data_IF_441549719029
#
_entry.id   IF_441549719029
#
_cell.length_a   1.000
_cell.length_b   1.000
_cell.length_c   1.000
_cell.angle_alpha   90.00
_cell.angle_beta   90.00
_cell.angle_gamma   90.00
#
_symmetry.space_group_name_H-M   'P 1'
#
loop_
_entity.id
_entity.type
_entity.pdbx_description
1 polymer ?
#
# COMPACT_ATOMS: atom_id res chain seq x y z
N UNK A 1 -5.18 5.14 -0.27
CA UNK A 1 -6.03 4.46 -1.50
C UNK A 1 -7.19 4.90 -2.20
N UNK A 2 -8.13 4.34 -1.36
CA UNK A 2 -9.80 5.12 -1.57
C UNK A 2 -10.11 6.65 -2.51
N UNK A 3 -8.84 7.20 -1.27
CA UNK A 3 -9.06 9.12 -2.11
C UNK A 3 -8.45 9.11 -3.06
N UNK A 4 -7.71 8.06 -3.74
CA UNK A 4 -6.47 8.12 -4.63
C UNK A 4 -8.06 7.85 -6.07
N UNK A 5 -8.54 6.69 -5.88
CA UNK A 5 -9.74 6.43 -6.30
C UNK A 5 -10.75 7.11 -7.14
N UNK A 6 -10.78 7.74 -6.51
CA UNK A 6 -12.29 9.04 -6.26
C UNK A 6 -12.02 9.98 -7.22
N UNK A 7 -10.48 10.47 -7.02
CA UNK A 7 -10.16 11.16 -8.25
C UNK A 7 -9.69 10.47 -9.60
N UNK A 8 -9.84 9.13 -9.78
CA UNK A 8 -9.30 8.81 -10.89
C UNK A 8 -8.10 7.94 -10.96
N UNK A 9 -7.27 7.55 -9.95
CA UNK A 9 -5.98 7.13 -10.05
C UNK A 9 -6.22 5.57 -9.49
N UNK A 10 -5.04 4.97 -9.43
CA UNK A 10 -4.96 3.50 -9.01
C UNK A 10 -3.69 4.00 -7.95
N UNK A 11 -3.30 3.01 -6.89
CA UNK A 11 -2.33 2.97 -6.27
C UNK A 11 -1.96 1.07 -5.70
N UNK A 12 -0.91 1.41 -5.79
CA UNK A 12 -0.18 -0.12 -5.06
C UNK A 12 0.94 0.22 -4.10
N UNK A 13 -0.02 -0.40 -2.73
CA UNK A 13 0.79 -0.56 -1.42
C UNK A 13 2.06 -1.69 -1.62
N UNK A 14 3.49 -1.24 -1.36
CA UNK A 14 4.56 -1.56 -1.35
C UNK A 14 5.48 -1.45 0.07
N UNK A 15 5.99 -2.96 0.83
CA UNK A 15 6.37 -2.75 1.95
C UNK A 15 7.87 -3.48 1.35
N UNK A 16 8.10 -3.79 0.44
CA UNK A 16 9.70 -4.37 -0.50
C UNK A 16 10.43 -3.69 -0.64
N UNK A 17 11.04 -2.47 0.55
CA UNK A 17 11.91 -1.57 -0.30
C UNK A 17 12.78 -1.89 1.32
N UNK A 18 14.28 -1.28 0.65
CA UNK A 18 15.08 -1.42 2.01
C UNK A 18 14.80 -0.29 2.91
N UNK A 19 14.95 -1.03 3.91
CA UNK A 19 14.34 -0.20 5.32
C UNK A 19 15.46 0.69 6.18
N UNK A 20 16.90 0.01 5.83
CA UNK A 20 18.21 0.56 5.89
C UNK A 20 17.99 1.49 5.37
N UNK A 21 18.43 1.81 3.93
CA UNK A 21 18.43 3.14 3.28
C UNK A 21 17.79 4.06 2.54
N UNK A 22 16.06 3.98 2.86
CA UNK A 22 15.35 4.42 2.44
C UNK A 22 14.84 6.29 2.93
N UNK A 23 15.38 6.01 4.25
CA UNK A 23 15.57 7.54 4.96
C UNK A 23 16.31 8.28 4.44
N UNK A 24 18.12 7.80 4.53
CA UNK A 24 18.81 8.63 3.81
C UNK A 24 18.72 8.79 2.00
N UNK A 25 18.13 7.85 1.59
CA UNK A 25 17.75 8.06 0.24
C UNK A 25 17.41 9.15 -0.03
N UNK A 26 15.71 9.36 0.25
CA UNK A 26 14.84 10.32 0.32
C UNK A 26 14.78 11.37 1.75
N UNK A 27 16.32 11.64 2.63
CA UNK A 27 16.30 12.90 2.88
C UNK A 27 14.93 12.92 4.58
N UNK A 28 14.63 11.21 4.62
CA UNK A 28 13.52 11.90 5.66
C UNK A 28 14.38 11.23 7.17
N UNK A 29 13.97 12.24 8.39
CA UNK A 29 14.76 12.46 9.32
C UNK A 29 15.07 10.72 10.05
N UNK A 30 15.81 10.35 10.46
CA UNK A 30 16.12 9.16 11.35
C UNK A 30 15.22 8.26 12.23
N UNK A 31 14.59 9.53 13.08
CA UNK A 31 13.59 9.27 14.31
C UNK A 31 12.47 8.94 13.18
N UNK A 32 12.00 9.08 12.13
CA UNK A 32 10.82 8.03 11.56
C UNK A 32 10.88 6.82 10.87
N UNK A 33 10.04 6.10 11.62
CA UNK A 33 10.12 4.55 10.84
C UNK A 33 9.18 4.29 9.47
N UNK A 34 10.34 4.24 8.54
CA UNK A 34 9.35 3.90 7.28
C UNK A 34 8.80 2.84 6.69
N UNK A 35 7.78 3.40 6.80
CA UNK A 35 6.19 1.98 7.19
C UNK A 35 6.07 1.56 5.50
N UNK A 36 5.28 2.47 4.91
CA UNK A 36 5.01 1.76 3.54
C UNK A 36 4.98 2.92 2.51
N UNK A 37 5.57 1.86 1.03
CA UNK A 37 5.88 3.56 -0.07
C UNK A 37 3.85 3.38 -1.02
N UNK A 38 3.67 3.82 -1.57
CA UNK A 38 2.58 4.20 -1.83
C UNK A 38 2.98 4.77 -3.67
N UNK A 39 3.01 3.77 -4.25
CA UNK A 39 2.42 4.36 -5.89
C UNK A 39 1.09 5.09 -6.14
N UNK A 40 1.18 6.07 -7.00
CA UNK A 40 0.04 6.62 -7.61
C UNK A 40 0.11 7.22 -9.01
N UNK A 41 -1.05 6.71 -9.93
CA UNK A 41 -0.93 6.62 -11.47
C UNK A 41 -2.11 6.47 -11.57
N UNK A 42 -2.26 6.72 -13.02
CA UNK A 42 -3.20 6.26 -14.11
C UNK A 42 -3.08 4.99 -13.97
N UNK A 43 -3.55 4.16 -14.25
CA UNK A 43 -3.46 2.42 -14.50
C UNK A 43 -3.65 2.21 -16.13
N UNK A 44 -2.52 1.63 -16.24
CA UNK A 44 -2.29 1.42 -18.01
C UNK A 44 -2.94 -0.08 -18.38
N UNK A 45 -3.15 -0.73 -17.18
CA UNK A 45 -3.43 -2.29 -17.57
C UNK A 45 -4.98 -2.30 -16.21
N UNK A 46 -5.60 -3.43 -16.34
CA UNK A 46 -6.09 -3.31 -15.54
C UNK A 46 -5.54 -4.43 -14.24
N UNK A 47 -5.73 -4.15 -12.83
CA UNK A 47 -5.35 -5.35 -12.07
C UNK A 47 -5.57 -6.72 -11.72
N UNK A 48 -4.43 -7.41 -11.23
CA UNK A 48 -4.98 -8.87 -11.23
C UNK A 48 -5.98 -8.94 -10.42
N UNK A 49 -7.56 -10.34 -10.50
CA UNK A 49 -8.48 -10.03 -9.92
C UNK A 49 -7.72 -11.28 -8.37
N UNK A 50 -8.14 -10.96 -7.23
CA UNK A 50 -7.81 -12.28 -5.61
C UNK A 50 -8.85 -11.97 -5.09
N UNK A 51 -8.79 -13.36 -4.41
CA UNK A 51 -9.82 -13.76 -3.56
C UNK A 51 -10.09 -12.79 -2.08
N UNK A 52 -10.86 -13.31 -1.10
CA UNK A 52 -10.91 -13.02 -0.22
C UNK A 52 -11.09 -14.03 1.07
N UNK A 53 -10.99 -14.85 1.82
CA UNK A 53 -11.79 -15.33 3.07
C UNK A 53 -13.14 -15.44 3.20
N UNK A 54 -13.72 -15.87 3.32
CA UNK A 54 -15.15 -15.36 3.84
C UNK A 54 -15.48 -14.66 5.09
N UNK A 55 -16.93 -13.84 5.67
CA UNK A 55 -16.55 -13.08 6.90
C UNK A 55 -16.84 -14.08 8.43
N UNK A 56 -17.20 -15.34 7.68
CA UNK A 56 -18.01 -16.62 8.74
C UNK A 56 -16.21 -17.20 9.22
N UNK A 57 -15.20 -16.84 8.55
CA UNK A 57 -13.80 -17.94 8.50
C UNK A 57 -13.06 -16.37 9.30
N UNK A 58 -12.94 -15.45 9.13
CA UNK A 58 -12.22 -14.37 9.74
C UNK A 58 -13.04 -13.91 10.76
N UNK A 59 -14.46 -13.96 11.48
CA UNK A 59 -15.14 -13.57 12.32
C UNK A 59 -15.50 -13.96 13.70
N UNK A 60 -15.17 -14.08 14.57
CA UNK A 60 -15.86 -14.25 15.81
C UNK A 60 -16.67 -13.86 16.78
N UNK A 61 -17.20 -13.84 17.27
CA UNK A 61 -18.64 -13.14 18.34
C UNK A 61 -18.50 -13.85 19.73
N UNK A 62 -18.14 -12.83 20.61
CA UNK A 62 -17.75 -13.56 21.94
C UNK A 62 -18.89 -13.36 22.79
#
# INVERSE_FOLDING_TARGET
MYAAKIYGYDTCPNAGFNKSTVNDNLGIPKNLIPTLLISIGKADEEGYSSIRLSSDETTKWL
#
